data_IF_609167836581
#
_entry.id   IF_609167836581
#
_cell.length_a   1.000
_cell.length_b   1.000
_cell.length_c   1.000
_cell.angle_alpha   90.00
_cell.angle_beta   90.00
_cell.angle_gamma   90.00
#
_symmetry.space_group_name_H-M   'P 1'
#
loop_
_entity.id
_entity.type
_entity.pdbx_description
1 polymer ?
#
# COMPACT_ATOMS: atom_id res chain seq x y z
N UNK A 1 -25.67 -6.55 19.32
CA UNK A 1 -25.11 -5.42 18.48
C UNK A 1 -24.14 -5.84 17.61
N UNK A 2 -24.70 -6.38 16.14
CA UNK A 2 -23.45 -6.81 15.57
C UNK A 2 -22.57 -5.62 15.20
N UNK A 3 -21.24 -5.30 15.53
CA UNK A 3 -20.03 -4.63 15.00
C UNK A 3 -19.90 -4.49 13.60
N UNK A 4 -20.67 -3.13 12.74
CA UNK A 4 -20.46 -2.81 11.40
C UNK A 4 -19.14 -3.31 10.92
N UNK A 5 -18.56 -3.98 10.10
CA UNK A 5 -17.40 -4.62 9.86
C UNK A 5 -16.90 -3.68 9.24
N UNK A 6 -15.59 -2.54 10.15
CA UNK A 6 -14.72 -1.90 9.04
C UNK A 6 -14.17 -2.62 7.96
N UNK A 7 -14.36 -1.53 6.31
CA UNK A 7 -13.73 -1.86 5.43
C UNK A 7 -12.17 -1.52 5.60
N UNK A 8 -11.81 -2.62 5.07
CA UNK A 8 -10.11 -2.61 4.64
C UNK A 8 -9.66 -2.12 3.34
N UNK A 9 -8.86 -0.67 4.00
CA UNK A 9 -8.55 -0.19 2.99
C UNK A 9 -6.98 -0.19 2.76
N UNK A 10 -6.04 0.05 1.99
CA UNK A 10 -4.80 0.12 1.16
C UNK A 10 -4.39 1.28 0.57
N UNK A 11 -3.78 2.33 1.50
CA UNK A 11 -3.17 3.52 0.96
C UNK A 11 -2.03 3.40 0.09
N UNK A 12 -2.08 3.70 -0.79
CA UNK A 12 -0.64 3.29 -1.92
C UNK A 12 0.09 4.52 -1.67
N UNK A 13 0.97 5.09 -1.81
CA UNK A 13 1.83 6.43 -1.81
C UNK A 13 3.18 6.48 -2.52
N UNK A 14 3.78 7.51 -2.37
CA UNK A 14 5.16 8.01 -2.79
C UNK A 14 5.19 7.56 -4.80
N UNK A 15 5.56 6.35 -5.07
CA UNK A 15 6.21 6.22 -6.19
C UNK A 15 7.72 6.15 -6.84
N UNK A 16 7.59 5.94 -8.39
CA UNK A 16 8.88 5.63 -8.84
C UNK A 16 8.59 7.16 -9.93
N UNK A 17 8.43 8.39 -9.29
CA UNK A 17 8.07 9.51 -9.42
C UNK A 17 8.76 10.57 -9.30
N UNK A 18 9.14 11.64 -10.19
CA UNK A 18 9.55 13.50 -9.69
C UNK A 18 8.81 13.53 -9.18
N UNK A 19 7.26 13.08 -8.91
CA UNK A 19 6.15 13.53 -8.06
C UNK A 19 5.87 12.64 -6.02
N UNK A 20 6.66 12.12 -6.19
CA UNK A 20 6.89 11.55 -5.23
C UNK A 20 6.37 12.11 -3.86
N UNK A 21 7.23 13.52 -3.79
CA UNK A 21 7.20 14.15 -2.16
C UNK A 21 5.70 14.38 -2.53
N UNK A 22 4.88 14.86 -3.46
CA UNK A 22 3.57 15.55 -3.72
C UNK A 22 2.50 14.08 -3.20
N UNK A 23 3.09 12.91 -3.53
CA UNK A 23 1.55 12.09 -3.29
C UNK A 23 2.51 11.78 -1.50
N UNK A 24 3.46 11.74 -0.86
CA UNK A 24 3.62 11.97 0.26
C UNK A 24 2.66 12.98 1.31
N UNK A 25 2.35 13.77 0.91
CA UNK A 25 1.78 15.07 0.85
C UNK A 25 0.19 14.88 0.70
N UNK A 26 -0.07 13.97 0.04
CA UNK A 26 -1.72 13.99 -0.76
C UNK A 26 -1.68 13.02 0.04
N UNK A 27 -0.90 11.84 0.57
CA UNK A 27 -1.53 10.66 1.71
C UNK A 27 -1.76 11.17 2.45
N UNK A 28 -0.97 11.53 3.06
CA UNK A 28 -1.18 12.46 4.66
C UNK A 28 -2.61 12.64 4.96
N UNK A 29 -3.03 14.28 3.85
CA UNK A 29 -4.67 14.64 3.75
C UNK A 29 -5.47 13.39 3.90
N UNK A 30 -5.08 12.73 3.03
CA UNK A 30 -6.43 11.66 3.05
C UNK A 30 -5.99 10.94 4.25
N UNK A 31 -5.21 10.19 5.02
CA UNK A 31 -4.68 9.38 5.73
C UNK A 31 -5.59 10.48 7.28
N UNK A 32 -5.48 11.69 7.27
CA UNK A 32 -5.68 12.47 8.44
C UNK A 32 -7.24 12.29 8.43
N UNK A 33 -8.21 12.29 7.26
CA UNK A 33 -9.60 12.48 7.29
C UNK A 33 -10.60 11.08 7.75
N UNK A 34 -9.82 10.19 7.37
CA UNK A 34 -10.55 8.39 7.39
C UNK A 34 -10.96 8.32 8.73
N UNK A 35 -11.98 8.19 8.47
CA UNK A 35 -12.93 7.33 9.73
C UNK A 35 -12.49 6.20 10.28
N UNK A 36 -11.56 6.01 11.90
CA UNK A 36 -10.95 4.87 12.20
C UNK A 36 -12.57 3.81 12.17
N UNK A 37 -13.36 4.38 12.94
CA UNK A 37 -14.60 3.68 13.13
C UNK A 37 -15.07 3.29 11.63
N UNK A 38 -14.72 3.54 10.53
CA UNK A 38 -15.43 2.95 9.67
C UNK A 38 -13.92 2.12 8.88
N UNK A 39 -12.89 2.27 8.83
CA UNK A 39 -12.14 1.82 7.90
C UNK A 39 -11.34 1.56 8.83
N UNK A 40 -10.07 0.47 8.13
CA UNK A 40 -9.21 -0.22 8.90
C UNK A 40 -8.01 0.00 7.83
N UNK A 41 -6.96 0.73 8.17
CA UNK A 41 -6.09 1.36 7.16
C UNK A 41 -4.52 0.56 7.22
N UNK A 42 -4.52 -0.02 5.99
CA UNK A 42 -3.01 -0.39 5.44
C UNK A 42 -2.24 0.58 5.06
N UNK A 43 -1.35 1.13 5.18
CA UNK A 43 -0.56 2.42 4.58
C UNK A 43 1.02 1.75 4.10
N UNK A 44 0.53 1.45 2.51
CA UNK A 44 1.89 1.15 1.43
C UNK A 44 2.80 2.57 0.71
N UNK A 45 4.00 2.46 1.24
CA UNK A 45 4.57 3.39 0.83
C UNK A 45 5.75 3.14 -0.66
N UNK A 46 6.19 3.42 -1.91
CA UNK A 46 6.44 2.93 -2.82
C UNK A 46 7.26 3.48 -3.14
N UNK A 47 8.73 3.30 -3.14
CA UNK A 47 10.13 4.13 -3.05
C UNK A 47 10.46 4.27 -4.26
N UNK A 48 11.29 5.78 -4.21
CA UNK A 48 11.76 6.08 -5.80
C UNK A 48 12.54 5.04 -7.20
N UNK A 49 12.97 3.77 -6.22
CA UNK A 49 13.37 2.35 -7.32
C UNK A 49 11.86 1.59 -7.04
N UNK A 50 10.98 1.72 -6.95
CA UNK A 50 9.82 1.14 -6.99
C UNK A 50 9.38 0.32 -5.91
N UNK A 51 10.21 0.06 -4.97
CA UNK A 51 9.81 -1.00 -4.18
C UNK A 51 8.56 -0.53 -3.09
N UNK A 52 8.12 -1.60 -2.99
CA UNK A 52 6.95 -1.76 -1.81
C UNK A 52 6.95 -1.48 -0.27
N UNK A 53 6.57 -1.10 1.02
CA UNK A 53 7.13 -1.02 2.06
C UNK A 53 5.53 -0.81 2.65
N UNK A 54 5.76 -1.35 3.70
CA UNK A 54 4.88 -1.17 5.30
C UNK A 54 5.75 -1.78 6.44
N UNK A 55 4.98 -0.94 7.54
CA UNK A 55 5.60 -1.31 8.95
C UNK A 55 5.17 0.28 9.40
N UNK A 56 5.33 0.40 11.26
CA UNK A 56 4.98 1.14 12.15
C UNK A 56 5.02 2.26 11.34
N UNK A 57 4.25 3.27 10.99
CA UNK A 57 4.03 5.19 10.56
C UNK A 57 4.91 4.61 9.50
N UNK A 58 4.20 4.00 8.46
CA UNK A 58 5.24 3.88 7.37
C UNK A 58 4.93 5.20 6.83
N UNK A 59 3.82 6.30 6.65
CA UNK A 59 4.29 7.66 5.98
C UNK A 59 5.17 8.44 6.44
N UNK A 60 5.24 8.32 7.70
CA UNK A 60 6.06 8.93 8.67
C UNK A 60 7.43 8.91 8.09
N UNK A 61 8.10 7.15 8.44
CA UNK A 61 9.27 6.89 7.68
C UNK A 61 10.09 6.82 6.35
N UNK A 62 8.97 7.25 5.42
CA UNK A 62 9.02 7.77 4.08
C UNK A 62 9.56 9.09 3.81
N UNK A 63 8.62 9.84 4.63
CA UNK A 63 8.64 11.76 5.09
C UNK A 63 10.19 11.96 5.71
N UNK A 64 10.55 11.05 6.24
CA UNK A 64 11.64 11.62 6.95
C UNK A 64 13.08 10.10 6.47
N UNK A 65 13.24 9.96 5.64
CA UNK A 65 13.77 8.73 4.35
C UNK A 65 14.01 7.66 5.75
N UNK A 66 13.37 7.35 6.51
CA UNK A 66 14.11 6.08 7.53
C UNK A 66 13.11 5.22 7.17
N UNK A 67 13.58 4.46 5.57
CA UNK A 67 12.67 3.28 5.37
C UNK A 67 12.75 2.07 5.51
N UNK A 68 14.21 1.95 6.04
CA UNK A 68 15.21 0.62 5.89
C UNK A 68 14.63 -0.44 7.12
N UNK A 69 13.90 0.13 8.28
CA UNK A 69 12.84 -0.70 9.27
C UNK A 69 11.34 -1.49 8.47
N UNK A 70 11.54 -1.17 7.59
CA UNK A 70 10.15 -1.59 6.88
C UNK A 70 10.22 -2.61 6.40
N UNK A 71 9.23 -3.31 5.80
CA UNK A 71 9.20 -4.98 5.31
C UNK A 71 8.87 -4.67 4.22
N UNK A 72 9.51 -5.20 2.80
CA UNK A 72 8.87 -5.26 1.44
C UNK A 72 7.85 -5.70 1.90
N UNK A 73 6.68 -5.55 0.44
CA UNK A 73 4.88 -5.65 0.18
C UNK A 73 4.95 -5.66 -0.91
N UNK A 74 4.17 -7.08 -1.53
CA UNK A 74 3.57 -7.43 -2.45
C UNK A 74 2.30 -7.99 -2.56
N UNK A 75 1.65 -7.38 -3.79
CA UNK A 75 0.14 -8.16 -3.69
C UNK A 75 0.46 -8.76 -5.04
N UNK A 76 -0.22 -9.88 -4.96
CA UNK A 76 -0.09 -11.23 -5.78
C UNK A 76 -1.34 -10.53 -6.84
N UNK A 77 -0.74 -10.63 -8.76
CA UNK A 77 -1.70 -10.20 -9.63
C UNK A 77 -2.55 -11.49 -9.62
N UNK A 78 -3.33 -11.81 -9.19
CA UNK A 78 -4.61 -13.12 -8.71
C UNK A 78 -5.15 -13.15 -8.03
N UNK A 79 -6.44 -13.16 -8.44
CA UNK A 79 -7.45 -12.99 -8.29
C UNK A 79 -8.25 -13.44 -7.31
N UNK A 80 -7.48 -14.62 -6.84
CA UNK A 80 -8.10 -15.58 -5.66
C UNK A 80 -7.70 -14.85 -4.18
N UNK A 81 -6.77 -13.91 -4.10
CA UNK A 81 -6.27 -13.28 -2.92
C UNK A 81 -6.66 -12.04 -2.50
N UNK A 82 -7.39 -11.68 -2.64
CA UNK A 82 -7.07 -9.76 -1.62
C UNK A 82 -6.69 -9.50 -0.88
N UNK A 83 -5.41 -9.54 -0.79
CA UNK A 83 -4.70 -9.40 0.12
C UNK A 83 -3.02 -8.99 -0.32
N UNK A 84 -2.64 -8.29 0.56
CA UNK A 84 -1.27 -8.13 0.69
C UNK A 84 -0.13 -8.95 1.93
N UNK A 85 0.60 -8.76 1.35
CA UNK A 85 1.81 -10.09 1.77
C UNK A 85 3.38 -9.27 2.07
N UNK A 86 4.05 -9.49 3.70
CA UNK A 86 5.44 -8.98 3.34
C UNK A 86 6.32 -10.64 3.04
N UNK A 87 7.14 -9.83 2.38
CA UNK A 87 8.36 -10.86 2.13
C UNK A 87 9.32 -10.81 3.46
N UNK A 88 9.61 -12.04 3.76
CA UNK A 88 10.81 -12.02 4.96
C UNK A 88 11.89 -13.26 4.48
N UNK A 89 12.52 -13.40 5.37
CA UNK A 89 13.82 -14.24 4.70
C UNK A 89 13.49 -15.48 5.34
N UNK A 90 13.45 -16.85 5.13
CA UNK A 90 13.18 -18.03 5.78
C UNK A 90 14.15 -18.78 4.95
N UNK A 91 14.43 -20.32 5.96
CA UNK A 91 15.22 -21.26 5.20
C UNK A 91 15.47 -21.71 4.13
N UNK A 92 15.03 -21.48 3.53
CA UNK A 92 14.86 -21.94 1.69
C UNK A 92 14.48 -20.92 0.69
N UNK A 93 14.76 -19.58 0.94
CA UNK A 93 14.45 -18.16 0.32
C UNK A 93 13.38 -17.34 0.84
N UNK A 94 12.72 -16.78 0.27
CA UNK A 94 12.42 -15.38 0.91
C UNK A 94 11.15 -15.92 0.94
N UNK A 95 10.15 -15.79 2.22
CA UNK A 95 8.78 -16.54 2.48
C UNK A 95 7.53 -15.46 2.54
N UNK A 96 6.68 -15.52 2.15
CA UNK A 96 5.59 -14.41 1.82
C UNK A 96 4.49 -15.00 3.54
N UNK A 97 4.54 -14.06 3.99
CA UNK A 97 3.27 -13.68 4.95
C UNK A 97 2.62 -13.02 5.07
N UNK A 98 1.23 -13.32 4.93
CA UNK A 98 -0.08 -12.66 5.36
C UNK A 98 0.29 -11.43 5.87
N UNK A 99 0.55 -9.77 5.44
CA UNK A 99 0.00 -8.98 5.69
C UNK A 99 -1.42 -8.55 6.29
N UNK A 100 -2.51 -8.28 5.62
CA UNK A 100 -3.74 -8.27 5.64
C UNK A 100 -4.98 -8.13 4.59
N UNK A 101 -5.80 -8.22 4.51
CA UNK A 101 -6.68 -8.35 3.60
C UNK A 101 -6.99 -7.20 3.45
N UNK A 102 -7.51 -6.79 2.61
CA UNK A 102 -7.87 -5.82 1.16
C UNK A 102 -9.07 -6.10 0.54
N UNK A 103 -9.81 -4.91 0.89
CA UNK A 103 -11.41 -4.96 0.62
C UNK A 103 -11.34 -3.56 -0.88
N UNK A 104 -10.47 -2.51 -0.92
CA UNK A 104 -10.29 -1.69 -1.57
C UNK A 104 -9.06 -1.05 -1.66
N UNK A 105 -7.77 -0.76 -2.51
CA UNK A 105 -6.76 0.04 -2.51
C UNK A 105 -7.10 1.43 -2.88
N UNK A 106 -6.03 2.27 -2.50
CA UNK A 106 -6.42 4.35 -2.75
C UNK A 106 -5.33 4.34 -2.99
N UNK A 107 -4.95 4.56 -4.49
CA UNK A 107 -4.23 4.97 -5.34
C UNK A 107 -3.41 6.52 -4.87
N UNK A 108 -2.57 6.65 -4.30
CA UNK A 108 -2.37 8.40 -3.88
C UNK A 108 -1.26 8.75 -4.76
N UNK A 109 -1.12 8.35 -5.85
CA UNK A 109 0.47 8.29 -7.00
C UNK A 109 0.11 9.31 -7.77
N UNK A 110 0.98 9.87 -8.15
CA UNK A 110 1.26 11.05 -9.27
C UNK A 110 2.60 10.28 -10.29
N UNK A 111 1.91 10.94 -11.62
CA UNK A 111 2.66 10.51 -12.57
C UNK A 111 3.26 9.50 -13.20
N UNK A 112 4.04 9.12 -13.45
CA UNK A 112 4.25 8.12 -14.50
C UNK A 112 3.81 6.88 -13.49
N UNK A 113 3.25 5.28 -13.67
CA UNK A 113 3.30 4.28 -13.49
C UNK A 113 2.25 4.46 -12.04
N UNK A 114 2.00 5.46 -12.13
CA UNK A 114 0.61 5.93 -10.74
C UNK A 114 -0.80 6.47 -11.68
N UNK A 115 -0.62 7.60 -12.62
CA UNK A 115 -1.82 7.94 -13.41
C UNK A 115 -1.74 7.68 -14.91
N UNK A 116 -0.98 6.58 -15.07
CA UNK A 116 -0.97 6.18 -16.53
C UNK A 116 -1.57 4.76 -16.78
N UNK A 117 -2.30 4.16 -16.11
CA UNK A 117 -3.22 2.85 -16.02
C UNK A 117 -2.25 1.89 -15.33
N UNK A 118 -0.47 2.02 -15.18
CA UNK A 118 -0.46 1.12 -15.16
C UNK A 118 -0.62 0.34 -13.16
N UNK A 119 -0.29 0.96 -12.89
CA UNK A 119 -1.24 0.81 -11.60
C UNK A 119 -2.09 0.27 -11.23
N UNK A 120 -3.37 0.76 -11.98
CA UNK A 120 -4.68 0.37 -12.18
C UNK A 120 -4.76 -1.43 -13.31
N UNK A 121 -3.92 -1.63 -14.00
CA UNK A 121 -3.69 -2.60 -14.68
C UNK A 121 -3.30 -3.60 -13.82
N UNK A 122 -2.55 -3.60 -12.52
CA UNK A 122 -2.48 -4.21 -11.68
C UNK A 122 -3.21 -4.78 -10.88
N UNK A 123 -3.92 -3.73 -10.29
CA UNK A 123 -5.20 -3.84 -9.70
C UNK A 123 -6.06 -4.79 -10.39
N UNK A 124 -6.85 -4.17 -11.53
CA UNK A 124 -7.34 -5.24 -12.54
C UNK A 124 -7.15 -6.40 -12.55
N UNK A 125 -6.07 -6.85 -12.95
CA UNK A 125 -5.47 -8.30 -12.63
C UNK A 125 -5.54 -9.07 -11.78
N UNK A 126 -5.35 -8.35 -10.31
CA UNK A 126 -5.20 -9.04 -9.33
C UNK A 126 -6.85 -8.95 -8.43
N UNK A 127 -7.90 -8.25 -9.75
CA UNK A 127 -9.39 -8.39 -9.23
C UNK A 127 -10.07 -7.59 -7.77
N UNK A 128 -9.21 -6.79 -8.00
CA UNK A 128 -9.18 -5.75 -6.63
C UNK A 128 -10.45 -4.55 -7.11
N UNK A 129 -11.05 -3.62 -5.98
CA UNK A 129 -11.72 -2.50 -6.19
C UNK A 129 -10.63 -1.47 -5.57
N UNK A 130 -10.21 0.24 -6.26
CA UNK A 130 -9.76 0.85 -6.33
C UNK A 130 -10.03 2.21 -6.85
#
# INVERSE_FOLDING_TARGET
MDRVKKLRIAVLFGGRSGEHDVSLMSARSVLAVLDPEKYEVTQVGITLDGEWLNGANTLDAFSQGNVEKLNRVVLPGEPSHSALYILKPGDSGEMMEKLADVDVFFPVLHGPFGEDGTIQGLLELADVAY
#
